data_IF_962453730612
#
_entry.id   IF_962453730612
#
_cell.length_a   1.000
_cell.length_b   1.000
_cell.length_c   1.000
_cell.angle_alpha   90.00
_cell.angle_beta   90.00
_cell.angle_gamma   90.00
#
_symmetry.space_group_name_H-M   'P 1'
#
loop_
_entity.id
_entity.type
_entity.pdbx_description
1 polymer ?
#
# COMPACT_ATOMS: atom_id res chain seq x y z
N UNK A 1 3.15 14.85 21.36
CA UNK A 1 5.03 13.84 21.18
C UNK A 1 5.28 14.62 19.67
N UNK A 2 5.97 15.26 19.76
CA UNK A 2 7.12 15.51 17.90
C UNK A 2 7.42 14.39 17.31
N UNK A 3 7.29 14.36 16.06
CA UNK A 3 7.89 13.36 15.57
C UNK A 3 8.36 13.70 14.01
N UNK A 4 9.20 13.40 14.00
CA UNK A 4 10.19 13.74 12.55
C UNK A 4 10.04 12.40 11.84
N UNK A 5 9.76 12.40 10.44
CA UNK A 5 9.62 11.63 9.55
C UNK A 5 9.47 12.27 8.13
N UNK A 6 9.73 10.88 7.43
CA UNK A 6 9.87 11.18 5.55
C UNK A 6 8.38 10.75 5.30
N UNK A 7 7.98 11.86 4.26
CA UNK A 7 6.57 10.79 4.02
C UNK A 7 6.44 11.25 2.31
N UNK A 8 6.58 10.08 1.46
CA UNK A 8 7.26 10.17 -0.06
C UNK A 8 7.70 11.26 -0.64
N UNK A 9 9.59 11.24 0.33
CA UNK A 9 10.39 11.57 -0.01
C UNK A 9 10.64 13.17 0.56
N UNK A 10 9.64 13.54 1.64
CA UNK A 10 9.03 14.67 1.96
C UNK A 10 9.45 14.92 3.18
N UNK A 11 10.32 15.72 4.20
CA UNK A 11 10.58 15.71 5.77
C UNK A 11 9.07 16.07 6.28
N UNK A 12 8.95 15.74 7.35
CA UNK A 12 7.44 15.82 7.73
C UNK A 12 7.78 15.77 9.60
N UNK A 13 7.38 17.30 10.22
CA UNK A 13 7.71 17.65 11.39
C UNK A 13 6.41 17.68 12.07
N UNK A 14 5.81 17.20 13.16
CA UNK A 14 4.08 17.57 13.53
C UNK A 14 4.38 17.18 14.89
N UNK A 15 3.68 17.42 16.26
CA UNK A 15 2.85 17.20 16.84
C UNK A 15 1.98 16.40 16.81
N UNK A 16 1.54 14.73 17.36
CA UNK A 16 1.14 13.79 17.50
C UNK A 16 0.44 13.42 18.92
N UNK A 17 -0.81 12.96 18.94
CA UNK A 17 -1.28 12.17 19.84
C UNK A 17 -0.96 11.06 20.47
N UNK A 18 -0.49 10.17 21.55
CA UNK A 18 0.33 9.53 21.40
C UNK A 18 -0.45 7.73 21.01
N UNK A 19 -1.73 8.21 21.18
CA UNK A 19 -2.56 7.33 20.90
C UNK A 19 -2.87 7.46 19.00
N UNK A 20 -2.59 8.09 18.04
CA UNK A 20 -2.67 8.96 16.74
C UNK A 20 -2.72 7.32 16.04
N UNK A 21 -3.06 7.33 14.87
CA UNK A 21 -2.81 6.38 14.18
C UNK A 21 -2.56 6.69 12.80
N UNK A 22 -1.58 5.86 12.36
CA UNK A 22 -0.74 6.28 11.25
C UNK A 22 -2.21 7.04 9.79
N UNK A 23 -2.66 5.98 9.97
CA UNK A 23 -3.50 5.93 8.70
C UNK A 23 -4.30 7.67 9.16
N UNK A 24 -4.86 8.05 10.46
CA UNK A 24 -5.61 9.43 10.95
C UNK A 24 -4.37 10.21 9.97
N UNK A 25 -2.87 10.52 10.39
CA UNK A 25 -1.99 11.29 10.69
C UNK A 25 -1.69 11.26 9.12
N UNK A 26 -1.61 10.44 8.23
CA UNK A 26 -1.41 10.59 6.81
C UNK A 26 -3.18 11.37 6.43
N UNK A 27 -4.32 10.88 6.18
CA UNK A 27 -5.59 11.22 5.95
C UNK A 27 -5.97 12.84 6.58
N UNK A 28 -5.65 13.28 7.77
CA UNK A 28 -6.18 14.05 8.21
C UNK A 28 -5.64 15.13 8.69
N UNK A 29 -3.88 15.33 8.95
CA UNK A 29 -2.97 16.07 8.66
C UNK A 29 -2.36 16.52 7.48
N UNK A 30 -2.35 15.27 6.65
CA UNK A 30 -1.29 15.48 5.61
C UNK A 30 -2.27 15.50 4.75
N UNK A 31 -3.44 15.31 4.22
CA UNK A 31 -4.55 15.38 3.23
C UNK A 31 -3.90 14.23 2.30
N UNK A 32 -3.48 13.32 2.73
CA UNK A 32 -3.07 11.90 2.22
C UNK A 32 -4.46 10.95 2.15
N UNK A 33 -5.45 10.95 1.58
CA UNK A 33 -6.18 10.33 1.47
C UNK A 33 -6.45 8.53 0.29
N UNK A 34 -5.50 8.43 -0.16
CA UNK A 34 -5.43 7.23 -1.20
C UNK A 34 -5.25 6.03 -0.38
N UNK A 35 -5.00 6.18 0.98
CA UNK A 35 -5.22 5.19 1.86
C UNK A 35 -6.38 5.09 2.32
N UNK A 36 -6.88 3.92 2.40
CA UNK A 36 -8.40 3.91 2.68
C UNK A 36 -8.95 2.97 4.27
N UNK A 37 -9.95 3.92 4.93
CA UNK A 37 -10.30 3.49 6.11
C UNK A 37 -11.10 2.22 5.60
N UNK A 38 -11.42 1.11 6.27
CA UNK A 38 -12.74 -0.08 6.33
C UNK A 38 -12.97 -0.66 7.39
N UNK A 39 -11.86 -2.26 7.83
CA UNK A 39 -11.95 -2.54 8.42
C UNK A 39 -11.42 -2.21 10.27
N UNK A 40 -10.52 -1.65 10.30
CA UNK A 40 -9.90 -1.59 11.62
C UNK A 40 -9.29 -2.55 12.04
N UNK A 41 -8.74 -3.40 11.86
CA UNK A 41 -8.53 -4.29 12.83
C UNK A 41 -7.23 -5.57 12.37
N UNK A 42 -6.97 -4.60 10.63
CA UNK A 42 -5.40 -5.45 10.21
C UNK A 42 -5.75 -6.22 9.19
N UNK A 43 -6.92 -6.44 8.40
CA UNK A 43 -7.58 -7.59 7.86
C UNK A 43 -7.53 -7.26 6.38
N UNK A 44 -8.41 -6.26 5.91
CA UNK A 44 -8.76 -5.81 4.74
C UNK A 44 -7.43 -5.32 3.67
N UNK A 45 -6.18 -4.71 4.22
CA UNK A 45 -5.52 -4.31 3.28
C UNK A 45 -5.20 -3.14 2.84
N UNK A 46 -6.81 -2.37 2.96
CA UNK A 46 -7.06 -0.85 1.94
C UNK A 46 -6.36 0.30 2.21
N UNK A 47 -6.11 0.35 3.58
CA UNK A 47 -5.24 0.91 4.31
C UNK A 47 -3.73 0.87 4.44
N UNK A 48 -3.06 -0.12 3.37
CA UNK A 48 -1.78 -0.46 3.57
C UNK A 48 -0.88 0.72 2.85
N UNK A 49 -0.17 0.83 3.60
CA UNK A 49 1.29 2.40 3.27
C UNK A 49 2.61 1.55 3.72
N UNK A 50 3.52 2.31 2.79
CA UNK A 50 4.99 1.44 2.96
C UNK A 50 5.41 2.08 4.21
N UNK A 51 6.47 1.83 5.28
CA UNK A 51 6.94 2.06 6.26
C UNK A 51 8.52 1.64 6.31
N UNK A 52 9.53 2.16 5.74
CA UNK A 52 10.84 1.35 5.85
C UNK A 52 10.37 0.38 4.40
N UNK A 53 9.92 0.36 3.14
CA UNK A 53 9.50 0.23 2.21
C UNK A 53 8.96 -1.55 2.58
N UNK A 54 8.74 -1.77 3.63
CA UNK A 54 7.54 -2.88 4.40
C UNK A 54 6.22 -2.31 4.01
N UNK A 55 5.17 -3.48 3.37
CA UNK A 55 3.58 -3.35 3.97
C UNK A 55 3.20 -3.28 5.21
N UNK A 56 2.51 -1.83 5.74
CA UNK A 56 1.56 -1.94 7.12
C UNK A 56 0.22 -1.31 6.60
N UNK A 57 -0.10 -1.94 8.01
CA UNK A 57 -1.49 -2.02 7.82
C UNK A 57 -1.70 -0.80 8.84
N UNK A 58 -1.47 0.80 8.16
CA UNK A 58 -1.63 1.92 8.84
C UNK A 58 -2.83 2.31 9.73
N UNK A 59 -4.38 1.46 9.60
CA UNK A 59 -4.92 1.65 10.54
C UNK A 59 -4.70 0.64 12.21
N UNK A 60 -4.00 0.20 12.25
CA UNK A 60 -3.09 -0.41 13.63
C UNK A 60 -1.75 -0.17 13.91
N UNK A 61 -1.51 1.46 13.06
CA UNK A 61 0.40 1.41 13.48
C UNK A 61 0.15 3.21 13.45
N UNK A 62 0.74 3.00 14.81
CA UNK A 62 0.43 4.56 15.41
C UNK A 62 1.32 5.41 15.02
N UNK A 63 1.37 6.75 14.69
CA UNK A 63 2.01 7.53 14.17
C UNK A 63 3.19 7.52 14.64
N UNK A 64 3.33 7.82 16.31
CA UNK A 64 4.30 7.72 16.55
C UNK A 64 5.68 6.59 16.49
N UNK A 65 5.14 5.19 16.00
CA UNK A 65 6.06 4.35 15.54
C UNK A 65 6.83 4.53 14.11
N UNK A 66 5.96 5.76 13.58
CA UNK A 66 6.80 6.16 12.17
C UNK A 66 7.85 6.79 12.81
N UNK A 67 7.96 7.37 12.98
CA UNK A 67 9.53 8.31 13.78
C UNK A 67 10.53 7.93 13.26
N UNK A 68 11.29 9.31 12.63
CA UNK A 68 12.02 8.24 11.37
C UNK A 68 12.33 7.31 10.59
N UNK A 69 11.03 7.11 10.30
CA UNK A 69 11.32 6.03 9.05
C UNK A 69 10.91 7.09 7.85
N UNK A 70 10.63 6.62 6.54
CA UNK A 70 10.48 6.51 5.14
C UNK A 70 8.97 6.31 5.00
N UNK A 71 7.68 7.16 5.16
CA UNK A 71 6.51 6.47 4.73
C UNK A 71 6.29 6.23 3.24
N UNK A 72 5.82 5.63 2.64
CA UNK A 72 5.49 5.83 1.46
C UNK A 72 3.96 5.51 0.99
N UNK A 73 3.06 6.68 0.71
CA UNK A 73 1.77 6.25 0.48
C UNK A 73 1.40 6.15 -1.42
N UNK A 74 0.52 6.06 -1.41
CA UNK A 74 -0.12 5.15 -3.15
C UNK A 74 0.12 6.81 -3.56
N UNK A 75 -0.13 8.18 -3.36
CA UNK A 75 0.49 9.39 -4.06
C UNK A 75 1.94 9.26 -3.92
N UNK A 76 2.85 8.96 -3.03
CA UNK A 76 4.36 9.12 -3.58
C UNK A 76 4.83 7.53 -4.45
N UNK A 77 3.97 6.25 -4.47
CA UNK A 77 4.28 5.93 -5.39
C UNK A 77 4.01 6.39 -6.97
N UNK A 78 2.42 6.89 -7.00
CA UNK A 78 2.51 7.09 -8.43
C UNK A 78 3.18 8.32 -8.99
N UNK A 79 4.26 9.35 -7.97
CA UNK A 79 5.11 10.06 -8.47
C UNK A 79 6.84 9.26 -8.92
N UNK A 80 6.52 7.72 -9.00
CA UNK A 80 7.55 6.98 -8.83
C UNK A 80 7.58 6.11 -10.52
N UNK A 81 8.27 6.02 -11.45
CA UNK A 81 8.59 5.90 -12.57
C UNK A 81 8.10 4.46 -12.82
N UNK A 82 8.13 3.43 -12.03
CA UNK A 82 7.92 2.10 -11.90
C UNK A 82 6.67 1.88 -12.08
N UNK A 83 5.80 3.05 -11.67
CA UNK A 83 4.15 3.36 -11.09
C UNK A 83 3.39 3.14 -12.42
N UNK A 84 3.78 3.44 -13.33
CA UNK A 84 3.05 3.34 -15.02
C UNK A 84 3.12 1.97 -15.56
N UNK A 85 4.09 1.05 -15.10
CA UNK A 85 3.98 -0.27 -15.43
C UNK A 85 2.96 -1.39 -14.25
N UNK A 86 2.91 -0.85 -13.63
CA UNK A 86 1.99 -1.28 -12.55
C UNK A 86 0.34 -0.82 -12.93
N UNK A 87 0.02 0.90 -13.42
CA UNK A 87 -0.95 0.72 -13.48
C UNK A 87 -1.36 0.23 -15.04
N UNK A 88 -0.43 0.14 -16.09
CA UNK A 88 -0.78 -0.93 -17.46
C UNK A 88 -0.90 -2.14 -16.88
N UNK A 89 -0.52 -2.89 -16.32
CA UNK A 89 -0.76 -4.21 -15.78
C UNK A 89 -2.19 -3.81 -15.41
N UNK A 90 -2.39 -3.74 -14.19
CA UNK A 90 -3.11 -3.93 -13.81
C UNK A 90 -5.11 -3.38 -14.62
N UNK A 91 -5.13 -2.35 -15.21
CA UNK A 91 -5.83 -1.90 -16.84
C UNK A 91 -6.02 -2.91 -17.59
N UNK A 92 -4.72 -3.72 -18.30
CA UNK A 92 -4.97 -4.83 -19.23
C UNK A 92 -5.64 -5.99 -19.02
N UNK A 93 -5.44 -6.05 -17.49
CA UNK A 93 -5.97 -7.49 -16.58
C UNK A 93 -7.46 -7.04 -15.85
N UNK A 94 -7.96 -6.13 -16.50
CA UNK A 94 -9.02 -5.70 -15.49
C UNK A 94 -8.95 -6.03 -14.16
N UNK A 95 -7.93 -5.93 -13.26
CA UNK A 95 -7.70 -5.71 -12.00
C UNK A 95 -8.48 -4.89 -11.14
N UNK A 96 -8.88 -4.34 -11.27
CA UNK A 96 -9.36 -3.12 -10.41
C UNK A 96 -11.00 -2.94 -10.94
N UNK A 97 -12.35 -2.38 -10.09
CA UNK A 97 -13.60 -2.31 -11.03
C UNK A 97 -13.84 -0.65 -9.69
N UNK A 98 -14.42 -1.15 -8.18
CA UNK A 98 -14.58 -0.01 -7.67
C UNK A 98 -13.26 0.81 -7.28
N UNK A 99 -12.22 0.54 -7.28
CA UNK A 99 -11.14 1.03 -7.38
C UNK A 99 -10.26 1.45 -5.70
N UNK A 100 -11.84 0.58 -4.99
CA UNK A 100 -11.26 1.09 -3.47
C UNK A 100 -10.39 0.48 -2.79
N UNK A 101 -9.53 -0.91 -3.05
CA UNK A 101 -8.44 -1.89 -2.63
C UNK A 101 -7.26 -1.31 -3.37
N UNK A 102 -7.50 -0.57 -4.55
CA UNK A 102 -6.76 -0.69 -5.85
C UNK A 102 -5.39 -0.11 -5.14
N UNK A 103 -5.11 1.41 -4.24
CA UNK A 103 -4.02 2.07 -3.40
C UNK A 103 -3.41 0.74 -2.58
N UNK A 104 -3.62 0.28 -1.60
CA UNK A 104 -3.24 -0.63 -0.83
C UNK A 104 -2.61 -1.85 -1.24
N UNK A 105 -3.75 -2.43 -2.71
CA UNK A 105 -2.93 -3.51 -3.27
C UNK A 105 -1.56 -3.32 -4.06
N UNK A 106 -1.63 -2.14 -4.50
CA UNK A 106 -0.30 -1.72 -5.88
C UNK A 106 0.79 -1.46 -5.00
N UNK A 107 0.70 -0.56 -3.84
CA UNK A 107 1.78 -0.85 -2.50
C UNK A 107 2.03 -1.96 -2.05
N UNK A 108 1.52 -3.26 -1.67
CA UNK A 108 1.87 -3.93 -1.49
C UNK A 108 2.62 -5.02 -2.93
N UNK A 109 2.10 -4.94 -3.66
CA UNK A 109 2.86 -5.49 -5.12
C UNK A 109 3.92 -4.76 -5.30
N UNK A 110 4.10 -3.86 -5.43
CA UNK A 110 5.26 -2.65 -5.68
C UNK A 110 6.24 -3.38 -4.52
N UNK A 111 6.01 -3.44 -3.17
CA UNK A 111 7.00 -4.00 -2.25
C UNK A 111 7.47 -5.05 -2.37
N UNK A 112 6.45 -6.42 -2.57
CA UNK A 112 6.32 -7.33 -3.42
C UNK A 112 7.87 -8.19 -4.67
N UNK A 113 7.10 -6.94 -5.44
CA UNK A 113 8.43 -7.12 -6.97
C UNK A 113 9.63 -6.31 -6.34
N UNK A 114 9.74 -5.29 -5.76
CA UNK A 114 11.05 -4.80 -5.03
C UNK A 114 11.82 -5.88 -4.22
N UNK A 115 11.14 -6.70 -3.68
CA UNK A 115 11.94 -8.12 -2.83
C UNK A 115 12.41 -9.35 -3.73
N UNK A 116 12.08 -9.33 -5.00
CA UNK A 116 11.89 -10.40 -5.74
C UNK A 116 10.98 -12.07 -5.05
N UNK A 117 10.54 -11.67 -3.98
CA UNK A 117 10.31 -12.77 -3.65
C UNK A 117 8.93 -13.45 -4.16
N UNK A 118 8.31 -13.31 -5.59
CA UNK A 118 7.41 -13.53 -6.32
C UNK A 118 8.01 -14.51 -7.25
N UNK A 119 7.58 -15.78 -7.12
CA UNK A 119 8.40 -16.77 -8.20
C UNK A 119 7.15 -17.87 -8.63
N UNK A 120 5.66 -17.69 -8.14
CA UNK A 120 5.07 -18.88 -8.25
C UNK A 120 3.89 -18.11 -8.27
N UNK A 121 2.64 -18.28 -8.90
CA UNK A 121 1.37 -18.04 -9.03
C UNK A 121 0.78 -18.47 -7.17
N UNK A 122 1.40 -19.16 -6.68
CA UNK A 122 1.01 -19.54 -5.37
C UNK A 122 1.60 -18.82 -4.09
N UNK A 123 2.66 -18.50 -4.68
CA UNK A 123 2.91 -17.24 -3.38
C UNK A 123 2.57 -16.04 -3.89
N UNK A 124 2.49 -15.86 -5.20
CA UNK A 124 1.20 -14.61 -5.48
C UNK A 124 -0.12 -14.28 -4.79
N UNK A 125 -0.91 -15.57 -4.66
CA UNK A 125 -1.50 -15.68 -3.80
C UNK A 125 -1.76 -15.70 -2.53
N UNK A 126 -0.40 -16.29 -1.79
CA UNK A 126 -0.48 -16.18 -0.28
C UNK A 126 0.37 -15.01 0.32
N UNK A 127 0.85 -14.04 -0.69
CA UNK A 127 1.13 -12.73 -0.60
C UNK A 127 0.62 -11.86 -0.39
N UNK A 128 -0.86 -12.19 -1.38
CA UNK A 128 -2.05 -11.30 -1.66
C UNK A 128 -3.36 -11.16 -0.91
N UNK A 129 -2.85 -12.65 -0.02
CA UNK A 129 -3.85 -13.12 1.02
C UNK A 129 -4.18 -11.55 1.79
N UNK A 130 -3.67 -11.06 2.40
CA UNK A 130 -3.82 -9.45 3.42
C UNK A 130 -4.55 -8.68 2.37
N UNK A 131 -4.78 -8.11 1.08
CA UNK A 131 -5.27 -7.30 0.55
C UNK A 131 -7.06 -7.98 0.00
N UNK A 132 -7.84 -7.62 0.79
CA UNK A 132 -9.18 -7.68 0.05
C UNK A 132 -9.96 -7.08 -0.89
N UNK A 133 -10.15 -7.87 -2.18
CA UNK A 133 -11.31 -7.36 -2.95
C UNK A 133 -12.30 -7.44 -3.03
N UNK A 134 -13.54 -6.96 -2.99
CA UNK A 134 -14.78 -7.83 -2.84
C UNK A 134 -15.35 -8.21 -4.77
N UNK A 135 -14.83 -6.97 -5.59
CA UNK A 135 -15.20 -7.09 -7.06
C UNK A 135 -14.49 -7.85 -7.82
N UNK A 136 -13.88 -8.04 -7.82
CA UNK A 136 -12.99 -8.74 -9.10
C UNK A 136 -12.78 -9.77 -8.96
N UNK A 137 -12.84 -10.67 -7.75
CA UNK A 137 -12.76 -12.07 -8.05
C UNK A 137 -10.96 -12.33 -7.48
N UNK A 138 -10.54 -11.24 -8.15
CA UNK A 138 -8.93 -11.57 -7.85
C UNK A 138 -8.58 -12.45 -8.93
N UNK A 139 -8.99 -12.71 -10.05
CA UNK A 139 -8.86 -13.21 -11.44
C UNK A 139 -7.38 -12.27 -11.98
N UNK A 140 -7.87 -11.49 -12.50
CA UNK A 140 -7.66 -10.16 -12.92
C UNK A 140 -6.48 -9.43 -12.15
N UNK A 141 -6.28 -9.34 -10.95
CA UNK A 141 -5.40 -9.12 -9.98
C UNK A 141 -4.45 -10.16 -9.94
N UNK A 142 -4.47 -10.89 -9.73
CA UNK A 142 -3.29 -12.40 -10.03
C UNK A 142 -2.46 -12.33 -11.29
N UNK A 143 -3.29 -12.48 -12.54
CA UNK A 143 -3.33 -12.26 -13.80
C UNK A 143 -1.88 -11.13 -13.71
N UNK A 144 -2.61 -9.85 -13.60
CA UNK A 144 -1.42 -8.48 -13.60
C UNK A 144 -0.37 -8.39 -12.52
N UNK A 145 -0.33 -9.25 -11.58
CA UNK A 145 1.14 -9.66 -10.80
C UNK A 145 1.58 -10.93 -11.52
N UNK A 146 1.19 -11.84 -11.69
CA UNK A 146 1.95 -12.69 -12.36
C UNK A 146 2.93 -11.74 -13.74
N UNK A 147 1.91 -11.38 -14.53
CA UNK A 147 2.53 -10.71 -15.75
C UNK A 147 3.69 -9.57 -14.95
N UNK A 148 3.60 -8.88 -14.75
CA UNK A 148 4.23 -8.16 -13.86
C UNK A 148 5.70 -8.54 -13.03
N UNK A 149 5.63 -9.92 -11.94
CA UNK A 149 6.96 -10.81 -11.79
C UNK A 149 7.42 -11.70 -12.85
N UNK A 150 6.96 -11.75 -13.91
CA UNK A 150 6.98 -12.66 -15.22
C UNK A 150 6.75 -14.39 -14.94
N UNK A 151 6.22 -14.56 -14.11
CA UNK A 151 5.14 -16.03 -13.77
C UNK A 151 4.64 -16.16 -14.57
N UNK A 152 4.77 -17.56 -15.10
CA UNK A 152 3.86 -18.23 -16.33
C UNK A 152 2.59 -18.87 -15.51
#
# INVERSE_FOLDING_TARGET
MEIALSVNGREVIRDVAPQELLLDFLRDSLGLTGAKRSCDVQVCGACTVLVDGLPVSSCCFLAAQADGSEVTTIEGLAERPEFERLEEAFTRHAALQCGFCTPGMLLTVSALLESGELDSQDEIKRCLAGNLCRCTGYRGILEAVADLAGVA
#
